data_IF_516067745694
#
_entry.id   IF_516067745694
#
_cell.length_a   1.000
_cell.length_b   1.000
_cell.length_c   1.000
_cell.angle_alpha   90.00
_cell.angle_beta   90.00
_cell.angle_gamma   90.00
#
_symmetry.space_group_name_H-M   'P 1'
#
loop_
_entity.id
_entity.type
_entity.pdbx_description
1 polymer ?
#
# COMPACT_ATOMS: atom_id res chain seq x y z
N UNK A 1 9.97 0.95 1.66
CA UNK A 1 10.62 0.00 2.53
C UNK A 1 11.16 -1.46 2.54
N UNK A 2 10.77 -2.11 1.49
CA UNK A 2 11.14 -3.64 1.39
C UNK A 2 12.22 -3.52 0.36
N UNK A 3 11.99 -2.67 -0.59
CA UNK A 3 13.45 -2.56 -1.15
C UNK A 3 14.43 -1.82 -0.93
N UNK A 4 13.94 -1.79 0.38
CA UNK A 4 15.47 -1.11 1.25
C UNK A 4 16.50 -1.96 1.39
N UNK A 5 15.60 -2.70 2.06
CA UNK A 5 16.04 -3.79 3.42
C UNK A 5 16.44 -4.91 2.35
N UNK A 6 16.60 -5.32 0.94
CA UNK A 6 16.71 -6.29 0.37
C UNK A 6 18.21 -6.62 0.62
N UNK A 7 17.97 -7.82 0.84
CA UNK A 7 19.81 -8.52 1.16
C UNK A 7 20.18 -9.78 -0.01
N UNK A 8 19.64 -9.44 -1.11
CA UNK A 8 20.34 -10.30 -2.58
C UNK A 8 19.67 -11.32 -2.36
N UNK A 9 18.44 -12.15 -1.65
CA UNK A 9 17.99 -13.49 -1.72
C UNK A 9 16.30 -12.35 -2.27
N UNK A 10 15.71 -13.17 -3.56
CA UNK A 10 14.57 -13.16 -3.88
C UNK A 10 13.19 -13.74 -3.27
N UNK A 11 14.04 -14.88 -3.12
CA UNK A 11 12.59 -15.75 -2.41
C UNK A 11 11.39 -15.26 -1.65
N UNK A 12 11.83 -14.57 -0.66
CA UNK A 12 10.99 -14.33 -0.05
C UNK A 12 9.93 -13.32 -0.59
N UNK A 13 10.50 -12.15 -1.91
CA UNK A 13 9.65 -11.22 -2.33
C UNK A 13 8.53 -12.81 -2.74
N UNK A 14 9.13 -13.56 -3.82
CA UNK A 14 8.34 -14.51 -4.50
C UNK A 14 7.29 -15.33 -3.73
N UNK A 15 7.50 -15.70 -2.64
CA UNK A 15 6.60 -16.27 -1.51
C UNK A 15 5.82 -15.48 -1.09
N UNK A 16 5.82 -13.94 -1.08
CA UNK A 16 4.56 -13.08 -0.16
C UNK A 16 3.78 -13.35 -1.36
N UNK A 17 4.29 -12.40 -2.77
CA UNK A 17 3.62 -12.59 -3.97
C UNK A 17 2.78 -13.46 -4.73
N UNK A 18 3.13 -14.82 -4.37
CA UNK A 18 2.38 -15.78 -4.75
C UNK A 18 1.64 -16.33 -3.31
N UNK A 19 1.44 -15.97 -2.23
CA UNK A 19 0.50 -16.51 -1.39
C UNK A 19 -0.80 -15.64 -1.41
N UNK A 20 -1.90 -16.43 -1.85
CA UNK A 20 -3.26 -16.37 -2.04
C UNK A 20 -4.11 -15.68 -0.89
N UNK A 21 -3.21 -15.75 0.33
CA UNK A 21 -3.48 -15.31 1.26
C UNK A 21 -3.70 -14.09 2.38
N UNK A 22 -2.51 -13.75 1.58
CA UNK A 22 -1.68 -12.40 2.03
C UNK A 22 -2.27 -11.15 1.19
N UNK A 23 -2.48 -9.99 2.11
CA UNK A 23 -3.28 -9.42 1.33
C UNK A 23 -3.42 -8.56 0.07
N UNK A 24 -4.24 -8.29 -1.13
CA UNK A 24 -3.43 -8.18 -2.74
C UNK A 24 -2.66 -6.86 -2.42
N UNK A 25 -3.11 -5.42 -1.48
CA UNK A 25 -2.11 -4.72 -1.50
C UNK A 25 -0.97 -5.08 -1.14
N UNK A 26 -0.78 -5.61 -0.43
CA UNK A 26 0.62 -5.80 -0.06
C UNK A 26 1.62 -6.54 -0.94
N UNK A 27 0.79 -7.51 -1.63
CA UNK A 27 1.50 -8.59 -2.68
C UNK A 27 1.76 -7.93 -4.12
N UNK A 28 0.79 -6.51 -4.26
CA UNK A 28 0.86 -5.98 -5.40
C UNK A 28 2.19 -4.82 -5.11
N UNK A 29 2.11 -4.63 -4.05
CA UNK A 29 3.58 -3.70 -3.77
C UNK A 29 4.78 -4.65 -3.31
N UNK A 30 4.54 -6.01 -3.47
CA UNK A 30 6.02 -6.91 -3.09
C UNK A 30 6.54 -6.87 -4.82
N UNK A 31 5.38 -6.97 -5.72
CA UNK A 31 5.37 -6.92 -7.44
C UNK A 31 6.59 -5.34 -7.75
N UNK A 32 6.32 -4.78 -6.97
CA UNK A 32 6.71 -3.24 -7.47
C UNK A 32 8.42 -2.98 -6.48
N UNK A 33 8.41 -4.01 -5.81
CA UNK A 33 9.74 -4.05 -4.99
C UNK A 33 10.42 -4.80 -5.51
N UNK A 34 10.16 -6.16 -6.15
CA UNK A 34 10.84 -6.83 -7.17
C UNK A 34 11.43 -5.97 -8.15
N UNK A 35 10.66 -5.11 -8.86
CA UNK A 35 10.76 -4.17 -10.02
C UNK A 35 11.78 -3.37 -9.58
N UNK A 36 12.14 -2.63 -8.26
CA UNK A 36 13.16 -1.50 -7.94
C UNK A 36 14.12 -2.41 -7.42
N UNK A 37 14.35 -3.78 -7.43
CA UNK A 37 15.73 -4.24 -6.83
C UNK A 37 16.11 -4.53 -7.97
N UNK A 38 15.60 -4.54 -9.42
CA UNK A 38 15.59 -5.11 -10.32
C UNK A 38 16.25 -3.89 -11.19
N UNK A 39 15.96 -2.40 -11.03
CA UNK A 39 16.39 -1.72 -11.50
C UNK A 39 17.25 -1.03 -10.77
N UNK A 40 17.70 -1.18 -9.25
CA UNK A 40 19.22 -1.03 -9.10
C UNK A 40 20.44 -1.86 -9.32
N UNK A 41 19.54 -3.19 -9.81
CA UNK A 41 21.02 -4.00 -10.61
C UNK A 41 20.97 -5.49 -9.37
N UNK A 42 20.54 -5.66 -8.45
CA UNK A 42 20.60 -6.10 -6.82
C UNK A 42 19.73 -7.45 -7.71
N UNK A 43 18.84 -7.63 -8.53
CA UNK A 43 18.26 -8.77 -8.98
C UNK A 43 18.46 -8.84 -10.82
N UNK A 44 19.05 -9.98 -11.34
CA UNK A 44 18.78 -9.58 -12.87
C UNK A 44 17.66 -9.77 -13.47
N UNK A 45 17.56 -8.46 -14.28
CA UNK A 45 16.41 -8.13 -15.00
C UNK A 45 15.67 -9.47 -16.06
N UNK A 46 16.42 -10.37 -16.36
CA UNK A 46 16.27 -11.76 -17.09
C UNK A 46 15.65 -13.21 -15.78
N UNK A 47 16.13 -12.52 -14.73
CA UNK A 47 15.43 -13.76 -13.58
C UNK A 47 14.25 -13.05 -12.92
N UNK A 48 14.01 -11.70 -13.00
CA UNK A 48 12.83 -10.81 -12.22
C UNK A 48 11.51 -11.06 -13.96
N UNK A 49 12.20 -11.18 -15.17
CA UNK A 49 11.32 -11.37 -16.07
C UNK A 49 10.77 -12.73 -16.53
N UNK A 50 11.34 -13.42 -16.12
CA UNK A 50 11.25 -15.19 -16.23
C UNK A 50 10.22 -15.58 -14.81
N UNK A 51 10.20 -14.88 -13.79
CA UNK A 51 9.17 -14.89 -12.46
C UNK A 51 7.66 -14.21 -12.68
N UNK A 52 7.92 -12.82 -12.99
CA UNK A 52 6.75 -12.10 -13.45
C UNK A 52 5.86 -12.69 -14.74
N UNK A 53 6.69 -13.57 -15.35
CA UNK A 53 6.16 -14.18 -16.71
C UNK A 53 5.14 -15.81 -16.08
N UNK A 54 6.14 -16.43 -15.24
CA UNK A 54 5.41 -17.00 -14.46
C UNK A 54 4.07 -16.72 -13.68
N UNK A 55 3.97 -15.51 -13.20
CA UNK A 55 2.82 -15.16 -12.17
C UNK A 55 1.75 -15.05 -13.27
N UNK A 56 1.87 -15.10 -14.59
CA UNK A 56 0.53 -14.97 -15.18
C UNK A 56 -0.54 -16.22 -15.13
N UNK A 57 0.29 -17.85 -14.74
CA UNK A 57 -0.61 -19.18 -14.75
C UNK A 57 -0.76 -19.20 -12.87
N UNK A 58 0.78 -18.29 -12.78
CA UNK A 58 0.59 -19.04 -11.02
C UNK A 58 -0.03 -18.08 -9.79
N UNK A 59 -0.08 -17.51 -10.25
CA UNK A 59 -0.60 -16.01 -9.07
C UNK A 59 -2.21 -16.55 -9.27
N UNK A 60 -2.86 -15.81 -8.10
CA UNK A 60 -3.97 -16.47 -7.48
C UNK A 60 -4.40 -15.48 -7.07
N UNK A 61 -5.88 -14.26 -6.94
CA UNK A 61 -6.87 -15.64 -7.68
C UNK A 61 -6.63 -14.94 -9.16
N UNK A 62 -7.03 -16.37 -10.13
CA UNK A 62 -6.95 -15.93 -11.59
C UNK A 62 -8.86 -15.17 -12.02
N UNK A 63 -8.88 -14.27 -11.36
CA UNK A 63 -9.87 -13.24 -11.08
C UNK A 63 -9.25 -12.03 -10.58
N UNK A 64 -10.73 -10.82 -10.75
CA UNK A 64 -10.61 -9.28 -10.57
C UNK A 64 -9.61 -9.37 -8.79
N UNK A 65 -8.25 -8.85 -8.72
CA UNK A 65 -7.88 -8.31 -7.91
C UNK A 65 -6.51 -7.51 -7.79
N UNK A 66 -6.16 -7.00 -6.78
CA UNK A 66 -5.57 -5.65 -6.75
C UNK A 66 -3.90 -6.13 -7.01
N UNK A 67 -3.25 -7.55 -7.20
CA UNK A 67 -1.79 -7.80 -6.89
C UNK A 67 -1.88 -8.04 -8.45
N UNK A 68 -2.82 -8.33 -9.61
CA UNK A 68 -2.62 -7.71 -11.43
C UNK A 68 -2.24 -6.36 -11.60
N UNK A 69 -2.18 -5.67 -10.24
CA UNK A 69 -2.34 -3.85 -10.93
C UNK A 69 -0.71 -3.99 -10.67
N UNK A 70 -0.26 -4.13 -9.00
CA UNK A 70 1.21 -4.80 -9.00
C UNK A 70 2.42 -5.39 -10.27
N UNK A 71 1.55 -6.68 -10.37
CA UNK A 71 2.45 -7.19 -11.72
C UNK A 71 2.47 -6.64 -13.02
N UNK A 72 1.55 -5.70 -13.75
CA UNK A 72 1.51 -4.76 -14.68
C UNK A 72 2.42 -3.61 -14.33
N UNK A 73 2.56 -2.88 -12.92
CA UNK A 73 2.99 -2.24 -12.72
C UNK A 73 4.47 -2.17 -12.78
N UNK A 74 4.68 -3.51 -12.36
CA UNK A 74 6.35 -4.39 -12.68
C UNK A 74 6.92 -4.42 -13.49
N UNK A 75 6.21 -5.20 -14.54
CA UNK A 75 6.36 -5.30 -16.12
C UNK A 75 6.59 -3.92 -16.76
N UNK A 76 5.55 -2.56 -16.50
CA UNK A 76 5.83 -1.52 -17.24
C UNK A 76 7.25 -0.85 -16.66
N UNK A 77 7.05 -1.12 -15.63
CA UNK A 77 8.60 -0.16 -14.54
C UNK A 77 10.24 -0.95 -15.02
N UNK A 78 9.62 -2.09 -15.43
CA UNK A 78 11.02 -2.87 -16.03
C UNK A 78 11.21 -2.76 -17.92
N UNK A 79 10.47 -2.12 -18.53
CA UNK A 79 10.27 -2.24 -19.77
C UNK A 79 10.08 -3.14 -20.74
N UNK A 80 9.36 -4.20 -19.72
CA UNK A 80 9.65 -5.37 -20.84
C UNK A 80 8.42 -5.61 -21.41
N UNK A 81 8.41 -5.17 -22.73
CA UNK A 81 7.75 -4.60 -24.15
C UNK A 81 7.20 -6.48 -24.40
N UNK A 82 8.10 -7.42 -24.52
CA UNK A 82 7.33 -8.81 -24.78
C UNK A 82 6.45 -9.10 -23.83
N UNK A 83 6.15 -8.70 -22.73
CA UNK A 83 4.81 -9.14 -21.70
C UNK A 83 3.74 -8.62 -22.35
N UNK A 84 3.62 -7.62 -23.26
CA UNK A 84 2.68 -6.76 -23.09
C UNK A 84 1.26 -7.32 -23.54
N UNK A 85 1.67 -8.69 -24.86
CA UNK A 85 0.16 -9.55 -24.83
C UNK A 85 -0.40 -10.41 -23.35
N UNK A 86 0.49 -10.58 -22.82
CA UNK A 86 0.05 -11.27 -21.28
C UNK A 86 -0.82 -9.96 -20.76
N UNK A 87 -0.33 -8.98 -20.57
CA UNK A 87 -0.71 -7.59 -19.74
C UNK A 87 -2.45 -7.30 -20.40
N UNK A 88 -2.08 -7.29 -21.52
CA UNK A 88 -3.40 -7.07 -22.28
C UNK A 88 -4.81 -8.37 -22.46
N UNK A 89 -4.04 -9.80 -22.01
CA UNK A 89 -4.94 -10.69 -22.02
C UNK A 89 -5.33 -10.50 -20.43
N UNK A 90 -4.45 -10.63 -19.27
CA UNK A 90 -4.67 -9.99 -18.17
C UNK A 90 -6.42 -8.78 -17.81
N UNK A 91 -6.23 -7.90 -18.89
CA UNK A 91 -7.09 -6.87 -18.76
C UNK A 91 -8.50 -7.30 -19.30
N UNK A 92 -8.58 -8.79 -20.57
CA UNK A 92 -9.45 -8.95 -21.26
C UNK A 92 -10.09 -9.61 -20.48
N UNK A 93 -9.36 -10.35 -19.58
CA UNK A 93 -9.65 -11.68 -18.61
C UNK A 93 -10.63 -11.22 -17.41
N UNK A 94 -10.57 -10.00 -17.40
CA UNK A 94 -10.75 -8.59 -15.71
C UNK A 94 -10.38 -8.94 -14.80
N UNK A 95 -9.06 -9.46 -14.82
CA UNK A 95 -8.12 -9.59 -13.91
C UNK A 95 -7.62 -8.31 -12.98
N UNK A 96 -7.71 -7.25 -13.71
CA UNK A 96 -7.51 -5.79 -13.19
C UNK A 96 -8.78 -5.02 -13.60
N UNK A 97 -9.10 -4.25 -12.50
CA UNK A 97 -10.66 -3.43 -12.63
C UNK A 97 -10.39 -2.28 -13.96
N UNK A 98 -10.93 -1.91 -14.51
CA UNK A 98 -10.75 -0.61 -15.58
C UNK A 98 -11.52 0.19 -14.40
N UNK A 99 -11.96 0.48 -13.86
CA UNK A 99 -12.24 1.44 -12.60
C UNK A 99 -11.27 1.85 -11.53
N UNK A 100 -9.77 1.37 -11.46
CA UNK A 100 -9.10 1.62 -11.22
C UNK A 100 -7.40 2.06 -11.97
N UNK A 101 -7.91 0.75 -12.97
CA UNK A 101 -6.39 1.21 -14.13
C UNK A 101 -6.99 0.55 -15.40
N UNK A 102 -6.40 1.51 -16.40
CA UNK A 102 -7.07 1.33 -18.33
C UNK A 102 -5.60 0.34 -18.25
N UNK A 103 -5.90 0.00 -19.58
CA UNK A 103 -4.70 -0.70 -20.31
C UNK A 103 -3.64 0.44 -21.04
N UNK A 104 -4.57 1.59 -21.39
CA UNK A 104 -3.63 2.90 -21.84
C UNK A 104 -2.46 3.26 -20.93
N UNK A 105 -2.71 3.13 -19.73
CA UNK A 105 -2.10 3.83 -18.35
C UNK A 105 -0.79 2.60 -18.47
N UNK A 106 -1.24 1.18 -18.55
CA UNK A 106 0.10 0.70 -18.38
C UNK A 106 1.30 0.88 -19.85
N UNK A 107 0.10 0.83 -20.96
CA UNK A 107 1.04 1.75 -22.31
C UNK A 107 1.50 2.58 -22.19
N UNK A 108 1.16 4.14 -21.34
CA UNK A 108 1.90 4.95 -21.23
C UNK A 108 2.62 5.09 -20.56
N UNK A 109 2.41 4.21 -19.13
CA UNK A 109 3.95 3.50 -18.37
C UNK A 109 4.88 2.99 -18.84
N UNK A 110 4.89 2.19 -19.53
CA UNK A 110 5.53 1.24 -20.87
C UNK A 110 6.27 2.33 -21.52
N UNK A 111 5.89 3.21 -22.34
CA UNK A 111 6.44 3.54 -23.51
C UNK A 111 7.10 5.02 -22.63
N UNK A 112 7.14 5.56 -21.42
CA UNK A 112 7.88 6.81 -20.59
C UNK A 112 9.24 5.90 -19.73
N UNK A 113 9.01 4.58 -19.62
CA UNK A 113 10.15 3.94 -19.38
C UNK A 113 11.03 3.35 -20.37
N UNK A 114 10.80 3.09 -21.76
CA UNK A 114 11.69 2.67 -22.90
C UNK A 114 12.56 4.12 -22.81
N UNK A 115 11.83 5.21 -23.21
CA UNK A 115 11.88 6.27 -23.57
C UNK A 115 13.15 7.06 -22.17
N UNK A 116 13.09 7.17 -21.15
CA UNK A 116 13.61 7.06 -20.02
C UNK A 116 13.90 5.95 -18.74
N UNK A 117 14.70 4.48 -18.76
CA UNK A 117 14.77 4.20 -17.90
C UNK A 117 15.14 4.48 -16.96
N UNK A 118 16.20 5.74 -16.64
CA UNK A 118 16.44 5.88 -15.36
C UNK A 118 15.74 6.87 -14.27
N UNK A 119 14.62 7.72 -15.45
CA UNK A 119 13.52 7.67 -14.67
C UNK A 119 12.93 7.41 -13.41
N UNK A 120 12.70 6.37 -13.45
CA UNK A 120 11.62 5.26 -12.24
C UNK A 120 12.92 5.48 -11.17
N UNK A 121 14.07 5.77 -11.39
CA UNK A 121 14.82 5.48 -9.75
C UNK A 121 15.08 7.31 -10.00
N UNK A 122 14.36 7.92 -10.25
CA UNK A 122 14.71 9.76 -9.67
C UNK A 122 13.98 9.87 -8.49
N UNK A 123 14.75 10.55 -7.42
CA UNK A 123 14.20 10.75 -6.20
C UNK A 123 13.12 11.60 -6.50
N UNK A 124 13.27 12.20 -7.77
CA UNK A 124 11.75 13.63 -7.21
C UNK A 124 10.80 13.00 -8.31
N UNK A 125 10.74 11.65 -8.23
CA UNK A 125 9.76 10.95 -8.79
C UNK A 125 8.28 10.23 -7.56
N UNK A 126 9.29 10.63 -6.17
CA UNK A 126 8.74 10.07 -4.61
C UNK A 126 8.30 8.50 -4.62
N UNK A 127 7.47 8.27 -5.27
CA UNK A 127 7.12 6.88 -4.73
C UNK A 127 7.91 5.69 -4.79
N UNK A 128 8.65 5.40 -5.99
CA UNK A 128 9.81 4.70 -6.43
C UNK A 128 11.19 4.97 -5.70
N UNK A 129 11.16 6.47 -4.98
CA UNK A 129 12.68 6.45 -4.25
C UNK A 129 12.54 5.46 -2.88
N UNK A 130 13.92 5.12 -2.60
CA UNK A 130 14.04 4.65 -1.02
C UNK A 130 14.72 5.91 -0.49
N UNK A 131 13.78 5.79 0.83
CA UNK A 131 13.87 6.15 1.75
C UNK A 131 15.38 6.56 1.89
N UNK A 132 16.11 7.84 1.60
CA UNK A 132 17.69 7.84 2.35
C UNK A 132 17.56 8.54 3.62
N UNK A 133 18.05 9.08 3.91
CA UNK A 133 18.30 9.78 5.47
C UNK A 133 16.81 9.54 6.04
N UNK A 134 16.34 8.43 6.82
CA UNK A 134 14.84 8.09 8.14
C UNK A 134 15.36 9.57 9.12
N UNK A 135 16.53 9.90 9.22
CA UNK A 135 16.12 11.01 10.70
C UNK A 135 15.76 12.21 9.34
N UNK A 136 15.79 12.46 7.77
CA UNK A 136 16.07 14.06 7.66
C UNK A 136 14.35 13.53 6.96
N UNK A 137 13.46 12.52 6.38
CA UNK A 137 12.76 12.38 5.69
C UNK A 137 11.72 12.25 7.41
N UNK A 138 11.70 12.09 8.55
CA UNK A 138 11.16 11.97 9.58
C UNK A 138 11.17 13.37 10.56
N UNK A 139 12.05 13.71 10.05
CA UNK A 139 12.11 15.35 11.33
C UNK A 139 11.02 16.48 10.58
N UNK A 140 10.67 16.10 9.62
CA UNK A 140 9.74 17.22 8.94
C UNK A 140 8.33 16.89 9.37
N UNK A 141 8.10 15.68 9.92
CA UNK A 141 6.21 15.34 10.69
C UNK A 141 6.25 16.15 11.84
N UNK A 142 5.01 16.97 12.52
CA UNK A 142 4.44 17.42 12.89
C UNK A 142 4.96 17.06 14.74
N UNK A 143 4.78 15.56 14.78
CA UNK A 143 5.44 14.61 16.27
C UNK A 143 6.61 15.21 16.44
N UNK A 144 7.76 15.84 15.41
CA UNK A 144 8.88 16.13 15.82
C UNK A 144 9.39 17.68 15.55
N UNK A 145 8.10 18.44 15.15
CA UNK A 145 7.66 20.11 15.50
C UNK A 145 8.03 21.02 16.79
N UNK A 146 8.97 21.93 16.43
CA UNK A 146 8.83 22.45 17.97
C UNK A 146 7.47 22.92 18.74
N UNK A 147 6.67 22.69 17.92
CA UNK A 147 5.20 23.09 18.54
C UNK A 147 4.51 22.31 19.14
N UNK A 148 4.68 21.09 18.67
CA UNK A 148 4.56 19.49 18.73
C UNK A 148 5.37 19.25 20.45
N UNK A 149 6.47 19.49 20.59
CA UNK A 149 7.54 19.56 21.46
C UNK A 149 7.12 20.02 22.41
N UNK A 150 6.50 21.93 22.09
CA UNK A 150 5.93 22.56 23.60
C UNK A 150 4.46 21.97 23.81
N UNK A 151 3.98 21.69 22.83
CA UNK A 151 2.52 20.90 23.32
C UNK A 151 3.00 19.70 24.43
N UNK A 152 3.68 18.70 24.06
CA UNK A 152 4.30 17.79 24.88
C UNK A 152 4.44 18.04 26.62
N UNK A 153 5.31 19.44 26.22
CA UNK A 153 6.21 19.69 27.65
C UNK A 153 5.29 20.27 28.51
N UNK A 154 4.28 21.25 27.78
CA UNK A 154 3.11 21.86 28.49
C UNK A 154 1.92 20.75 29.05
N UNK A 155 2.22 19.82 28.31
CA UNK A 155 0.88 18.46 28.99
C UNK A 155 2.14 17.19 29.71
N UNK A 156 2.82 18.19 29.75
CA UNK A 156 3.94 17.25 31.21
C UNK A 156 2.88 16.61 32.25
N UNK A 157 2.62 15.29 32.06
CA UNK A 157 1.74 14.41 32.63
C UNK A 157 1.82 14.26 33.91
N UNK A 158 2.37 14.69 35.51
CA UNK A 158 2.53 14.37 36.12
C UNK A 158 2.48 12.22 36.48
N UNK A 159 3.31 11.66 36.19
CA UNK A 159 3.16 10.39 36.48
C UNK A 159 3.38 9.92 37.49
N UNK A 160 3.37 10.96 38.46
CA UNK A 160 3.88 10.63 39.82
C UNK A 160 2.49 10.19 40.76
N UNK A 161 1.65 11.19 40.15
CA UNK A 161 0.08 11.13 40.74
C UNK A 161 -0.69 9.98 40.20
N UNK A 162 -1.31 8.99 41.18
CA UNK A 162 -2.78 7.97 41.04
C UNK A 162 -3.50 8.68 40.56
N UNK A 163 -3.84 9.15 39.10
CA UNK A 163 -5.14 8.91 39.22
C UNK A 163 -5.77 8.43 39.05
N UNK A 164 -7.03 8.32 39.80
CA UNK A 164 -7.97 7.35 39.74
C UNK A 164 -8.71 7.54 38.56
N UNK A 165 -8.34 6.99 37.22
CA UNK A 165 -8.87 7.12 36.54
C UNK A 165 -9.94 6.22 36.18
N UNK A 166 -11.36 6.38 36.91
CA UNK A 166 -12.57 5.45 36.58
C UNK A 166 -12.46 5.49 35.21
N UNK A 167 -12.89 3.79 34.98
CA UNK A 167 -13.10 3.92 33.60
C UNK A 167 -14.44 4.54 33.13
N UNK A 168 -14.23 5.08 31.92
CA UNK A 168 -15.72 5.73 31.61
C UNK A 168 -16.56 4.99 31.34
N UNK A 169 -17.74 4.83 31.96
CA UNK A 169 -19.13 3.60 31.67
C UNK A 169 -19.84 4.76 30.16
N UNK A 170 -19.88 3.69 29.29
CA UNK A 170 -21.01 4.33 28.55
C UNK A 170 -22.24 4.06 28.89
N UNK A 171 -23.00 4.75 29.87
CA UNK A 171 -24.45 4.55 29.92
C UNK A 171 -25.33 3.32 28.82
N UNK A 172 -25.30 4.30 27.58
CA UNK A 172 -25.85 4.20 26.07
C UNK A 172 -25.29 2.75 25.39
N UNK A 173 -24.28 1.69 26.16
CA UNK A 173 -23.36 0.78 25.12
C UNK A 173 -24.38 0.08 24.84
N UNK A 174 -25.56 -0.30 25.35
CA UNK A 174 -26.84 -1.08 24.97
C UNK A 174 -27.95 -1.31 24.08
N UNK A 175 -28.07 0.44 23.88
CA UNK A 175 -28.90 1.22 23.02
C UNK A 175 -28.89 1.08 21.54
N UNK A 176 -29.22 0.43 20.75
CA UNK A 176 -29.64 0.03 19.38
C UNK A 176 -29.65 1.71 18.85
N UNK A 177 -29.39 2.02 17.31
CA UNK A 177 -29.72 3.12 16.89
C UNK A 177 -30.77 3.25 16.60
N UNK A 178 -32.17 2.14 16.24
CA UNK A 178 -33.19 2.50 16.21
C UNK A 178 -34.37 2.29 17.74
N UNK A 179 -33.60 1.90 18.30
CA UNK A 179 -34.39 1.67 19.65
C UNK A 179 -34.99 3.29 19.64
N UNK A 180 -35.76 2.88 21.28
CA UNK A 180 -36.46 4.05 21.99
C UNK A 180 -35.76 4.71 22.38
N UNK A 181 -35.87 5.91 21.84
CA UNK A 181 -34.77 7.10 22.82
C UNK A 181 -34.59 6.86 24.10
N UNK A 182 -33.88 6.59 25.12
CA UNK A 182 -33.91 6.62 26.55
C UNK A 182 -34.27 7.55 27.47
N UNK A 183 -34.32 8.81 26.52
CA UNK A 183 -34.72 9.92 27.29
C UNK A 183 -36.34 10.46 27.24
N UNK A 184 -37.04 9.08 27.25
CA UNK A 184 -38.30 9.42 27.43
C UNK A 184 -39.68 10.05 25.93
N UNK A 185 -38.35 10.61 24.74
CA UNK A 185 -39.47 11.16 23.86
C UNK A 185 -40.13 10.52 22.76
N UNK A 186 -40.14 9.26 23.31
CA UNK A 186 -40.70 7.87 22.29
C UNK A 186 -40.05 7.90 20.41
N UNK A 187 -38.95 9.22 20.62
CA UNK A 187 -38.25 8.85 18.91
C UNK A 187 -37.48 7.56 19.59
N UNK A 188 -37.20 7.17 18.21
CA UNK A 188 -35.83 6.01 17.77
C UNK A 188 -34.50 7.15 18.36
N UNK A 189 -33.71 6.73 18.86
CA UNK A 189 -32.12 6.67 19.43
C UNK A 189 -31.82 7.95 18.57
N UNK A 190 -31.30 7.37 16.83
CA UNK A 190 -31.15 8.11 16.11
C UNK A 190 -31.62 9.31 15.34
N UNK A 191 -32.77 9.79 15.82
CA UNK A 191 -33.12 10.76 15.45
C UNK A 191 -33.94 11.47 16.91
N UNK A 192 -33.01 11.55 17.87
CA UNK A 192 -32.96 12.21 19.54
C UNK A 192 -31.29 12.47 19.84
N UNK A 193 -31.08 11.85 20.54
CA UNK A 193 -30.24 12.07 21.35
C UNK A 193 -28.80 11.52 20.85
N UNK A 194 -28.54 10.44 19.84
CA UNK A 194 -27.68 10.05 18.88
C UNK A 194 -27.30 10.94 17.84
N UNK A 195 -27.22 12.37 18.03
CA UNK A 195 -27.21 13.09 16.82
C UNK A 195 -25.02 12.70 16.50
#
# INVERSE_FOLDING_TARGET
VMAAVFDGNPQPLYDVILAPEADEFVRSRMCEALAMVTLRGELPRVEAARFLQACYTDLQPQDECFVWNGWQSAIAMLGLTEMKPLVRQAFDRGFISPSWMALRHFEEDLERTIEDPARRLDPADGEYSLFGDTIEELSGWYAFSPEAEEKRQRASFDWSAPAEQKPTINPLKNVGRNDPCPCGSGKKFKKCCLK
#
